data_IF_444436755165
#
_entry.id   IF_444436755165
#
_cell.length_a   1.000
_cell.length_b   1.000
_cell.length_c   1.000
_cell.angle_alpha   90.00
_cell.angle_beta   90.00
_cell.angle_gamma   90.00
#
_symmetry.space_group_name_H-M   'P 1'
#
loop_
_entity.id
_entity.type
_entity.pdbx_description
1 polymer ?
#
# COMPACT_ATOMS: atom_id res chain seq x y z
N UNK A 1 8.70 -17.72 1.63
CA UNK A 1 8.76 -19.20 1.07
C UNK A 1 8.97 -19.90 2.47
N UNK A 2 9.84 -20.27 3.07
CA UNK A 2 10.12 -21.18 4.51
C UNK A 2 9.31 -20.35 5.66
N UNK A 3 8.80 -19.71 5.63
CA UNK A 3 7.65 -19.05 6.59
C UNK A 3 6.17 -19.58 6.57
N UNK A 4 5.90 -20.18 5.35
CA UNK A 4 4.41 -20.17 5.10
C UNK A 4 4.39 -21.82 5.37
N UNK A 5 3.48 -22.22 6.23
CA UNK A 5 3.83 -23.74 6.67
C UNK A 5 2.87 -24.59 5.77
N UNK A 6 3.30 -25.06 4.43
CA UNK A 6 2.59 -25.65 3.14
C UNK A 6 2.06 -27.01 3.66
N UNK A 7 2.86 -27.88 4.40
CA UNK A 7 2.65 -29.10 5.58
C UNK A 7 1.62 -29.03 5.51
N UNK A 8 0.38 -28.34 6.55
CA UNK A 8 -0.17 -27.96 7.29
C UNK A 8 -1.63 -27.65 6.66
N UNK A 9 -1.82 -27.02 5.19
CA UNK A 9 -2.67 -26.48 4.15
C UNK A 9 -2.90 -28.03 3.58
N UNK A 10 -4.65 -27.91 3.48
CA UNK A 10 -5.76 -28.83 2.55
C UNK A 10 -5.24 -29.11 1.51
N UNK A 11 -5.06 -28.05 0.64
CA UNK A 11 -5.37 -27.91 -0.70
C UNK A 11 -3.65 -28.84 -1.64
N UNK A 12 -3.99 -30.00 -2.24
CA UNK A 12 -2.47 -30.37 -3.01
C UNK A 12 -1.70 -28.96 -3.78
N UNK A 13 -2.59 -28.03 -4.23
CA UNK A 13 -2.07 -27.38 -5.39
C UNK A 13 -2.04 -25.81 -4.86
N UNK A 14 -0.45 -25.35 -3.85
CA UNK A 14 -0.62 -24.20 -3.66
C UNK A 14 0.01 -23.52 -4.99
N UNK A 15 -0.24 -22.34 -5.14
CA UNK A 15 0.40 -21.05 -6.52
C UNK A 15 0.69 -19.92 -5.64
N UNK A 16 1.66 -19.32 -6.11
CA UNK A 16 1.86 -17.93 -5.50
C UNK A 16 1.13 -16.92 -6.69
N UNK A 17 0.89 -16.04 -6.53
CA UNK A 17 0.81 -14.91 -7.65
C UNK A 17 2.07 -14.20 -8.18
N UNK A 18 2.02 -13.50 -9.12
CA UNK A 18 2.89 -13.20 -9.92
C UNK A 18 3.34 -11.83 -9.25
N UNK A 19 4.23 -11.12 -9.36
CA UNK A 19 4.20 -9.67 -9.00
C UNK A 19 3.06 -8.63 -9.44
N UNK A 20 2.74 -8.26 -8.43
CA UNK A 20 1.85 -7.07 -8.43
C UNK A 20 1.97 -6.03 -7.50
N UNK A 21 1.33 -4.61 -8.02
CA UNK A 21 1.32 -3.48 -6.89
C UNK A 21 -0.21 -3.41 -6.39
N UNK A 22 0.18 -3.36 -4.87
CA UNK A 22 -1.54 -3.10 -4.49
C UNK A 22 -2.11 -1.53 -4.79
N UNK A 23 -3.30 -1.85 -4.63
CA UNK A 23 -4.04 -0.23 -4.92
C UNK A 23 -4.77 0.19 -3.70
N UNK A 24 -4.73 -1.22 -2.80
CA UNK A 24 -5.55 -0.49 -1.24
C UNK A 24 -4.91 0.56 -0.55
N UNK A 25 -5.57 1.19 -0.02
CA UNK A 25 -5.23 2.76 0.46
C UNK A 25 -4.40 2.77 1.68
N UNK A 26 -3.68 0.67 2.48
CA UNK A 26 -2.92 0.84 3.27
C UNK A 26 -1.35 0.30 2.87
N UNK A 27 -1.55 0.13 1.56
CA UNK A 27 -0.15 -0.73 0.57
C UNK A 27 -0.47 0.33 -0.35
N UNK A 28 -0.66 0.64 -0.85
CA UNK A 28 -0.63 1.62 -2.14
C UNK A 28 0.80 1.58 -2.57
N UNK A 29 0.75 1.00 -3.73
CA UNK A 29 2.25 1.44 -4.56
C UNK A 29 2.79 0.16 -3.42
N UNK A 30 2.93 -0.81 -2.53
CA UNK A 30 3.84 -1.52 -2.31
C UNK A 30 3.34 -2.76 -3.31
N UNK A 31 5.08 -3.48 -3.59
CA UNK A 31 4.42 -4.42 -4.78
C UNK A 31 4.45 -5.90 -3.34
N UNK A 32 3.55 -6.77 -3.87
CA UNK A 32 3.74 -8.14 -3.25
C UNK A 32 2.42 -8.09 -2.19
N UNK A 33 2.02 -6.82 -1.66
CA UNK A 33 1.42 -6.41 -0.53
C UNK A 33 -0.36 -5.88 -0.73
N UNK A 34 -0.42 -7.62 -1.61
CA UNK A 34 -2.12 -7.38 -1.93
C UNK A 34 -2.78 -7.69 -1.08
N UNK A 35 -4.48 -7.27 -0.79
CA UNK A 35 -5.33 -7.82 -0.05
C UNK A 35 -6.00 -8.97 -0.35
N UNK A 36 -6.58 -9.98 -0.10
CA UNK A 36 -7.39 -11.33 -0.40
C UNK A 36 -8.33 -10.50 -1.34
N UNK A 37 -8.94 -9.76 -1.79
CA UNK A 37 -9.99 -8.88 -2.80
C UNK A 37 -9.10 -8.92 -3.86
N UNK A 38 -7.91 -8.35 -3.91
CA UNK A 38 -6.89 -8.20 -4.91
C UNK A 38 -6.28 -8.86 -5.31
N UNK A 39 -5.89 -9.74 -4.55
CA UNK A 39 -5.56 -11.87 -5.05
C UNK A 39 -6.30 -12.07 -5.21
N UNK A 40 -7.68 -12.52 -4.74
CA UNK A 40 -8.44 -12.88 -5.93
C UNK A 40 -9.02 -12.40 -7.07
N UNK A 41 -9.14 -11.32 -7.39
CA UNK A 41 -9.59 -11.16 -8.60
C UNK A 41 -8.18 -10.90 -9.77
N UNK A 42 -7.19 -10.38 -9.26
CA UNK A 42 -5.85 -11.03 -9.78
C UNK A 42 -5.72 -12.56 -10.66
N UNK A 43 -6.22 -13.27 -9.44
CA UNK A 43 -6.44 -14.71 -9.64
C UNK A 43 -7.41 -15.14 -11.29
N UNK A 44 -8.62 -14.44 -10.65
CA UNK A 44 -9.65 -14.25 -11.68
C UNK A 44 -9.09 -14.18 -13.57
N UNK A 45 -8.44 -12.80 -12.98
CA UNK A 45 -7.99 -11.73 -14.18
C UNK A 45 -6.90 -12.56 -14.71
N UNK A 46 -5.70 -13.39 -14.40
CA UNK A 46 -5.05 -14.30 -14.71
C UNK A 46 -6.00 -15.73 -15.60
N UNK A 47 -6.80 -16.22 -14.85
CA UNK A 47 -7.40 -17.28 -15.17
C UNK A 47 -8.51 -16.71 -16.49
N UNK A 48 -8.37 -15.74 -16.98
CA UNK A 48 -9.30 -15.39 -18.18
C UNK A 48 -10.90 -14.96 -17.75
N UNK A 49 -11.02 -14.80 -16.57
CA UNK A 49 -12.32 -13.95 -16.11
C UNK A 49 -12.33 -12.65 -15.37
N UNK A 50 -12.26 -11.81 -17.10
CA UNK A 50 -11.78 -10.85 -16.42
C UNK A 50 -13.41 -9.78 -15.88
N UNK A 51 -14.52 -10.49 -16.34
CA UNK A 51 -15.99 -9.98 -15.74
C UNK A 51 -15.76 -9.90 -14.35
N UNK A 52 -15.95 -11.36 -14.12
CA UNK A 52 -15.79 -11.93 -12.33
C UNK A 52 -14.88 -11.61 -11.50
N UNK A 53 -13.47 -10.71 -12.12
CA UNK A 53 -12.68 -9.79 -11.35
C UNK A 53 -13.15 -8.73 -11.25
N UNK A 54 -13.93 -7.93 -12.01
CA UNK A 54 -14.69 -6.73 -11.70
C UNK A 54 -15.38 -7.11 -10.51
N UNK A 55 -16.51 -8.00 -11.13
CA UNK A 55 -17.53 -7.69 -9.93
C UNK A 55 -17.18 -8.16 -8.90
N UNK A 56 -16.08 -8.58 -8.24
CA UNK A 56 -15.52 -8.97 -6.75
C UNK A 56 -14.50 -7.59 -6.56
N UNK A 57 -13.93 -6.62 -6.91
CA UNK A 57 -13.20 -5.58 -7.30
C UNK A 57 -14.74 -4.39 -6.91
N UNK A 58 -15.54 -4.34 -7.29
CA UNK A 58 -16.79 -3.22 -7.35
C UNK A 58 -17.26 -2.64 -5.96
N UNK A 59 -17.50 -3.48 -5.16
CA UNK A 59 -17.57 -3.28 -3.58
C UNK A 59 -16.44 -2.31 -3.06
N UNK A 60 -14.68 -2.19 -3.49
CA UNK A 60 -14.28 -1.41 -3.13
C UNK A 60 -13.97 -0.16 -4.20
N UNK A 61 -13.95 0.63 -3.37
CA UNK A 61 -13.64 2.51 -4.04
C UNK A 61 -12.15 2.45 -4.62
N UNK A 62 -11.57 1.89 -4.47
CA UNK A 62 -10.22 1.79 -5.28
C UNK A 62 -10.13 0.38 -6.45
N UNK A 63 -10.94 -0.79 -6.45
CA UNK A 63 -11.35 -1.48 -7.09
C UNK A 63 -10.83 -1.37 -9.01
N UNK A 64 -11.10 -0.05 -9.77
CA UNK A 64 -10.73 -0.04 -10.77
C UNK A 64 -9.13 0.50 -10.54
N UNK A 65 -8.49 1.75 -9.95
CA UNK A 65 -7.53 1.91 -9.37
C UNK A 65 -6.71 0.53 -9.66
N UNK A 66 -6.89 -0.29 -9.40
CA UNK A 66 -6.03 -1.97 -9.03
C UNK A 66 -6.14 -2.23 -10.39
N UNK A 67 -7.42 -2.49 -11.25
CA UNK A 67 -6.73 -2.72 -12.86
C UNK A 67 -5.82 -2.01 -13.74
N UNK A 68 -6.18 -0.66 -13.32
CA UNK A 68 -5.30 0.37 -13.79
C UNK A 68 -3.85 0.33 -13.62
N UNK A 69 -3.52 0.34 -12.31
CA UNK A 69 -2.07 0.67 -12.47
C UNK A 69 -1.64 -1.42 -12.70
N UNK A 70 -2.21 -1.68 -12.02
CA UNK A 70 -1.31 -3.67 -12.90
C UNK A 70 -1.85 -3.91 -14.33
N UNK A 71 -2.48 -2.74 -15.26
CA UNK A 71 -3.13 -3.14 -16.44
C UNK A 71 -2.23 -4.08 -17.54
N UNK A 72 -0.91 -3.55 -17.56
CA UNK A 72 0.37 -4.21 -19.11
C UNK A 72 0.76 -5.65 -17.67
N UNK A 73 0.72 -5.66 -16.63
CA UNK A 73 1.36 -7.07 -15.82
C UNK A 73 0.24 -7.70 -15.97
N UNK A 74 -1.33 -7.90 -15.84
CA UNK A 74 -2.46 -8.56 -15.97
C UNK A 74 -2.61 -8.89 -17.15
N UNK A 75 -2.50 -8.23 -18.17
CA UNK A 75 -2.65 -8.37 -19.62
C UNK A 75 -1.76 -9.51 -20.30
N UNK A 76 -0.50 -9.40 -19.52
CA UNK A 76 0.52 -9.75 -20.08
C UNK A 76 0.24 -11.46 -19.13
N UNK A 77 0.74 -11.25 -18.00
CA UNK A 77 0.46 -12.80 -17.33
C UNK A 77 -1.21 -13.64 -18.12
N UNK A 78 -1.92 -13.02 -18.27
CA UNK A 78 -3.62 -13.83 -18.79
C UNK A 78 -3.06 -14.12 -20.29
N UNK A 79 -2.00 -13.62 -20.79
CA UNK A 79 -1.31 -14.10 -22.55
C UNK A 79 -0.97 -15.24 -22.12
N UNK A 80 -0.49 -15.55 -20.72
CA UNK A 80 0.75 -16.73 -20.38
C UNK A 80 -0.01 -18.82 -20.52
N UNK A 81 0.46 -18.87 -21.20
CA UNK A 81 0.10 -20.40 -21.14
C UNK A 81 0.23 -20.95 -19.41
N UNK A 82 1.50 -21.35 -19.52
CA UNK A 82 2.38 -22.06 -18.56
C UNK A 82 3.08 -20.90 -16.66
N UNK A 83 2.88 -21.51 -16.19
CA UNK A 83 3.61 -20.70 -14.92
C UNK A 83 4.90 -20.77 -15.48
N UNK A 84 5.81 -21.36 -16.21
CA UNK A 84 7.21 -20.90 -16.54
C UNK A 84 7.25 -19.38 -17.15
N UNK A 85 6.25 -19.85 -18.08
CA UNK A 85 6.24 -18.32 -18.78
C UNK A 85 5.60 -16.99 -18.19
N UNK A 86 4.75 -17.20 -16.89
CA UNK A 86 4.42 -16.17 -16.24
C UNK A 86 5.85 -15.41 -15.60
N UNK A 87 6.62 -16.83 -14.55
CA UNK A 87 7.67 -16.02 -14.41
C UNK A 87 8.78 -15.45 -14.93
N UNK A 88 8.79 -16.05 -15.76
CA UNK A 88 10.18 -15.63 -17.10
C UNK A 88 9.59 -13.97 -17.34
N UNK A 89 8.27 -13.72 -17.73
CA UNK A 89 7.56 -12.54 -17.81
C UNK A 89 7.75 -11.59 -17.09
N UNK A 90 7.58 -12.33 -15.70
CA UNK A 90 7.41 -11.46 -14.48
C UNK A 90 8.97 -10.52 -14.63
N UNK A 91 9.74 -12.15 -14.72
CA UNK A 91 11.04 -11.07 -14.00
C UNK A 91 11.61 -10.35 -15.43
N UNK A 92 11.38 -10.53 -16.92
CA UNK A 92 11.62 -9.16 -17.66
C UNK A 92 10.90 -7.83 -17.68
N UNK A 93 9.39 -8.07 -16.80
CA UNK A 93 9.15 -6.35 -16.56
C UNK A 93 9.72 -5.94 -15.61
N UNK A 94 10.52 -6.76 -14.28
CA UNK A 94 11.04 -6.33 -13.19
C UNK A 94 12.20 -5.70 -13.79
N UNK A 95 12.96 -5.98 -14.90
CA UNK A 95 14.37 -5.59 -15.45
C UNK A 95 14.17 -4.75 -16.01
N UNK A 96 12.67 -4.41 -16.81
CA UNK A 96 12.57 -3.70 -17.88
C UNK A 96 12.16 -2.06 -16.49
N UNK A 97 11.38 -2.52 -15.48
CA UNK A 97 10.97 -1.18 -14.46
C UNK A 97 12.80 -0.72 -14.00
N UNK A 98 13.57 -1.92 -13.99
CA UNK A 98 14.83 -1.25 -13.04
C UNK A 98 15.60 -0.05 -14.24
N UNK A 99 15.29 -0.56 -15.38
CA UNK A 99 16.34 -0.31 -16.25
C UNK A 99 15.61 1.34 -16.52
N UNK A 100 14.19 1.71 -16.70
CA UNK A 100 13.40 3.02 -16.86
C UNK A 100 13.49 3.76 -15.93
N UNK A 101 13.95 3.08 -14.52
CA UNK A 101 13.98 4.49 -13.42
C UNK A 101 15.73 4.70 -13.26
N UNK A 102 16.68 3.80 -13.61
CA UNK A 102 18.32 4.03 -13.61
C UNK A 102 17.95 4.98 -15.09
N UNK A 103 17.82 5.20 -16.15
CA UNK A 103 17.69 6.17 -17.09
C UNK A 103 16.50 7.73 -16.80
N UNK A 104 15.93 7.17 -16.05
CA UNK A 104 15.22 8.72 -15.72
C UNK A 104 15.75 9.18 -14.16
N UNK A 105 16.44 8.73 -13.63
CA UNK A 105 17.60 9.38 -12.54
C UNK A 105 18.67 10.42 -13.14
N UNK A 106 19.32 10.52 -14.05
CA UNK A 106 19.91 10.78 -14.67
C UNK A 106 19.86 12.38 -15.46
N UNK A 107 18.50 12.66 -15.18
CA UNK A 107 17.73 13.87 -16.01
C UNK A 107 17.83 14.86 -14.54
N UNK A 108 17.63 14.45 -13.34
CA UNK A 108 17.56 14.97 -12.23
C UNK A 108 18.99 16.22 -11.51
N UNK A 109 19.93 15.63 -11.78
CA UNK A 109 21.11 15.83 -11.12
C UNK A 109 21.57 17.19 -12.07
N UNK A 110 20.96 17.66 -13.27
CA UNK A 110 21.44 18.23 -13.74
C UNK A 110 21.13 20.28 -13.65
N UNK A 111 20.34 20.37 -12.35
CA UNK A 111 20.03 21.61 -12.43
C UNK A 111 20.71 22.20 -10.81
N UNK A 112 21.43 21.81 -10.42
CA UNK A 112 22.97 22.38 -9.73
C UNK A 112 23.20 23.66 -10.56
N UNK A 113 22.52 25.24 -10.19
CA UNK A 113 23.05 26.21 -9.64
C UNK A 113 24.01 26.42 -10.97
N UNK A 114 23.54 27.03 -12.25
CA UNK A 114 24.31 28.72 -12.49
C UNK A 114 24.76 29.54 -11.42
N UNK A 115 25.56 29.50 -11.52
CA UNK A 115 26.49 30.57 -10.87
C UNK A 115 27.24 31.50 -12.03
N UNK A 116 25.98 32.81 -11.59
CA UNK A 116 26.74 33.77 -12.75
C UNK A 116 26.73 34.85 -11.44
N UNK A 117 27.55 35.03 -11.68
CA UNK A 117 28.23 36.44 -11.49
C UNK A 117 28.06 37.42 -12.15
N UNK A 118 26.89 38.06 -11.73
CA UNK A 118 26.70 39.36 -12.22
C UNK A 118 27.21 40.85 -11.11
N UNK A 119 27.53 41.71 -11.45
CA UNK A 119 27.93 43.24 -10.83
C UNK A 119 26.78 43.84 -11.03
N UNK A 120 26.31 44.40 -10.03
CA UNK A 120 25.83 46.01 -10.18
C UNK A 120 24.53 46.67 -9.97
N UNK A 121 24.36 47.00 -8.96
CA UNK A 121 23.80 48.13 -8.91
C UNK A 121 22.38 48.56 -8.63
N UNK A 122 21.49 48.30 -7.86
CA UNK A 122 20.54 49.67 -6.88
C UNK A 122 19.36 50.25 -7.36
N UNK A 123 18.30 50.38 -6.58
CA UNK A 123 17.22 51.39 -6.60
C UNK A 123 16.08 51.25 -7.93
N UNK A 124 14.67 51.38 -7.78
CA UNK A 124 13.58 52.22 -6.35
C UNK A 124 12.55 51.27 -6.46
N UNK A 125 12.15 51.77 -5.38
CA UNK A 125 10.97 51.06 -4.78
C UNK A 125 9.66 52.03 -5.96
N UNK A 126 8.65 51.11 -6.59
CA UNK A 126 7.41 51.50 -5.88
C UNK A 126 6.59 50.51 -6.33
N UNK A 127 5.20 50.03 -5.25
CA UNK A 127 3.61 49.83 -5.38
C UNK A 127 3.30 48.92 -5.77
N UNK A 128 2.84 47.94 -5.22
CA UNK A 128 1.65 47.39 -4.46
C UNK A 128 1.29 45.98 -5.16
N UNK A 129 1.05 44.90 -3.98
CA UNK A 129 -0.12 43.85 -4.55
C UNK A 129 0.57 42.64 -4.60
N UNK A 130 0.84 41.58 -3.31
CA UNK A 130 0.20 40.21 -2.95
C UNK A 130 0.89 39.39 -4.03
N UNK A 131 2.20 38.83 -3.70
CA UNK A 131 2.07 37.36 -3.86
C UNK A 131 2.14 36.01 -2.98
N UNK A 132 1.29 35.19 -2.98
CA UNK A 132 0.32 34.09 -2.29
C UNK A 132 2.38 33.47 -1.69
N UNK A 133 2.45 33.33 -0.59
CA UNK A 133 3.81 33.06 -0.51
C UNK A 133 5.20 33.49 0.73
N UNK A 134 5.06 34.72 1.08
CA UNK A 134 6.01 35.40 1.54
C UNK A 134 5.37 35.39 2.91
N UNK A 135 6.35 34.35 3.49
CA UNK A 135 6.70 34.73 5.50
C UNK A 135 6.70 36.08 5.56
N UNK A 136 5.76 36.56 6.48
CA UNK A 136 6.14 37.92 6.96
C UNK A 136 7.64 38.12 7.89
N UNK A 137 8.19 39.34 7.78
CA UNK A 137 9.75 38.99 8.40
C UNK A 137 9.38 39.02 10.49
N UNK A 138 10.13 38.28 10.33
CA UNK A 138 9.96 38.01 12.18
C UNK A 138 10.64 38.84 12.79
N UNK A 139 9.37 39.51 13.41
CA UNK A 139 9.88 40.59 14.48
C UNK A 139 9.99 40.17 15.69
N UNK A 140 11.50 40.16 16.68
CA UNK A 140 11.78 39.72 17.40
C UNK A 140 10.84 39.79 18.91
N UNK A 141 9.81 39.07 18.82
CA UNK A 141 8.83 38.75 20.11
C UNK A 141 8.94 37.43 20.53
N UNK A 142 9.40 36.87 21.68
CA UNK A 142 9.85 35.68 22.53
C UNK A 142 8.41 34.89 22.52
N UNK A 143 8.83 33.63 21.54
CA UNK A 143 7.89 32.54 21.42
C UNK A 143 8.17 31.80 22.93
N UNK A 144 6.92 31.68 23.97
CA UNK A 144 6.75 31.25 25.09
C UNK A 144 6.85 29.90 24.78
N UNK A 145 7.99 29.15 24.77
CA UNK A 145 8.11 27.28 24.57
C UNK A 145 7.19 26.84 26.27
N UNK A 146 6.05 26.61 25.40
CA UNK A 146 5.20 25.58 26.70
C UNK A 146 6.07 24.45 27.23
N UNK A 147 6.34 24.10 28.47
CA UNK A 147 6.76 23.25 29.11
C UNK A 147 6.31 21.81 28.63
N UNK A 148 6.10 20.74 27.71
CA UNK A 148 5.27 19.54 27.96
C UNK A 148 6.26 19.21 28.78
N UNK A 149 5.20 18.55 29.54
CA UNK A 149 5.35 17.25 31.08
C UNK A 149 5.55 16.27 29.83
N UNK A 150 6.77 15.32 30.30
CA UNK A 150 7.49 14.20 30.33
C UNK A 150 6.45 13.15 30.91
N UNK A 151 5.52 13.00 29.61
CA UNK A 151 4.80 11.26 30.07
C UNK A 151 5.70 10.31 29.75
N UNK A 152 5.58 9.25 30.45
CA UNK A 152 6.48 7.79 30.65
C UNK A 152 6.56 7.48 29.44
N UNK A 153 7.77 7.10 28.92
CA UNK A 153 7.54 6.20 27.53
C UNK A 153 6.88 4.67 27.83
N UNK A 154 5.68 4.25 27.84
CA UNK A 154 5.48 2.84 27.70
C UNK A 154 5.70 2.03 26.69
N UNK A 155 6.74 1.35 26.97
CA UNK A 155 7.32 0.02 26.02
C UNK A 155 6.19 -0.18 25.54
N UNK A 156 5.75 -0.04 24.31
CA UNK A 156 4.95 -1.47 23.54
C UNK A 156 5.34 -2.53 23.29
N UNK A 157 4.59 -3.41 23.97
CA UNK A 157 5.09 -5.05 23.70
C UNK A 157 4.43 -5.52 22.43
N UNK A 158 4.77 -6.48 21.74
CA UNK A 158 4.46 -6.85 20.24
C UNK A 158 4.42 -8.23 20.67
N UNK A 159 3.67 -9.27 20.38
CA UNK A 159 3.70 -10.79 19.88
C UNK A 159 4.52 -11.02 18.96
N UNK A 160 4.50 -12.43 19.31
CA UNK A 160 4.80 -13.61 18.06
C UNK A 160 4.60 -13.40 16.35
N UNK A 161 3.59 -12.42 16.53
CA UNK A 161 3.32 -12.29 15.13
C UNK A 161 2.89 -10.66 14.74
N UNK A 162 3.62 -10.17 15.78
CA UNK A 162 3.76 -7.98 15.50
C UNK A 162 2.35 -7.72 15.71
N UNK A 163 1.93 -7.89 16.20
CA UNK A 163 0.45 -7.17 16.48
C UNK A 163 0.64 -6.80 18.39
N UNK A 164 0.37 -5.44 18.61
CA UNK A 164 0.64 -4.42 19.30
C UNK A 164 -0.78 -5.38 20.67
N UNK A 165 0.36 -5.83 21.71
CA UNK A 165 -0.48 -6.12 23.14
C UNK A 165 -0.93 -4.68 23.89
N UNK A 166 -1.87 -4.58 24.68
CA UNK A 166 -2.37 -3.69 25.51
C UNK A 166 -2.65 -4.60 26.53
N UNK A 167 -1.66 -4.08 27.64
CA UNK A 167 -2.09 -5.13 28.71
C UNK A 167 -2.79 -4.39 29.52
N UNK A 168 -4.04 -4.36 29.75
CA UNK A 168 -4.69 -3.83 30.77
C UNK A 168 -5.26 -4.45 32.10
N UNK A 169 -4.20 -3.60 32.81
CA UNK A 169 -4.31 -3.69 34.28
C UNK A 169 -5.42 -2.82 34.77
N UNK A 170 -6.06 -4.45 35.20
CA UNK A 170 -7.61 -4.65 36.68
C UNK A 170 -8.71 -4.12 35.73
N UNK A 171 -9.74 -5.12 35.31
CA UNK A 171 -10.53 -5.77 36.46
C UNK A 171 -11.93 -5.61 36.02
N UNK A 172 -13.05 -5.69 34.77
CA UNK A 172 -14.58 -5.83 34.95
C UNK A 172 -14.75 -7.13 34.55
N UNK A 173 -15.21 -8.02 35.64
CA UNK A 173 -16.17 -9.05 34.93
C UNK A 173 -17.05 -9.17 34.23
N UNK A 174 -17.56 -9.39 32.74
CA UNK A 174 -18.74 -9.74 32.40
C UNK A 174 -18.71 -11.11 31.84
N UNK A 175 -19.28 -12.20 32.79
CA UNK A 175 -19.84 -12.97 32.01
C UNK A 175 -20.12 -13.46 31.22
N UNK A 176 -20.44 -14.51 30.03
CA UNK A 176 -21.67 -14.79 29.09
C UNK A 176 -22.02 -14.10 28.39
N UNK A 177 -21.94 -14.48 27.38
CA UNK A 177 -23.40 -15.55 26.97
C UNK A 177 -22.59 -16.23 25.25
N UNK A 178 -22.11 -17.13 25.31
CA UNK A 178 -22.19 -18.46 23.94
C UNK A 178 -23.48 -18.60 23.44
N UNK A 179 -24.25 -17.84 22.20
CA UNK A 179 -25.35 -17.91 21.53
C UNK A 179 -25.05 -18.86 20.11
N UNK A 180 -25.31 -20.06 20.49
CA UNK A 180 -25.75 -21.73 20.23
C UNK A 180 -26.69 -21.11 18.98
N UNK A 181 -26.10 -21.73 17.74
CA UNK A 181 -27.36 -21.84 16.37
C UNK A 181 -27.83 -23.09 16.73
N UNK A 182 -29.23 -23.22 16.91
CA UNK A 182 -30.01 -24.74 17.06
C UNK A 182 -29.95 -24.65 16.07
N UNK A 183 -30.43 -25.76 15.75
CA UNK A 183 -30.26 -26.93 14.13
C UNK A 183 -32.02 -27.58 14.36
N UNK A 184 -32.78 -26.36 13.08
CA UNK A 184 -33.82 -27.28 12.67
C UNK A 184 -33.91 -28.51 11.46
N UNK A 185 -33.45 -29.31 11.84
CA UNK A 185 -34.37 -30.18 10.99
C UNK A 185 -35.59 -30.92 10.25
N UNK A 186 -36.56 -29.84 8.71
CA UNK A 186 -37.39 -30.40 9.12
C UNK A 186 -37.38 -31.94 8.31
N UNK A 187 -38.20 -32.64 8.72
CA UNK A 187 -37.92 -33.90 8.34
C UNK A 187 -39.37 -33.83 7.26
N UNK A 188 -38.51 -34.37 6.55
CA UNK A 188 -39.45 -34.68 5.03
C UNK A 188 -39.61 -36.40 5.21
N UNK A 189 -40.91 -36.89 5.59
CA UNK A 189 -41.71 -38.46 5.71
C UNK A 189 -42.95 -38.26 5.07
N UNK A 190 -43.16 -38.92 3.82
CA UNK A 190 -43.93 -39.83 3.19
C UNK A 190 -45.39 -39.27 2.86
#
# INVERSE_FOLDING_TARGET
>A
LKEIPFRQMASGHHRLLPFMVAANSVNYGRPFKLTCAEACAATLFICGKEDAAREVMKEFSYGEEFFKINNEVLNMYAACKDAEEVVAKQNEWLELCQDKSARGGEQLEKHNLPSDDVDGNESYLNGGHDLPGELPPIDDEEYYYGEYDDEEEKEMKVDKFGNFIIEDEEGVDDENSYGSYEDEEKEMKV
#
